data_IF_540970501112
#
_entry.id   IF_540970501112
#
_cell.length_a   1.000
_cell.length_b   1.000
_cell.length_c   1.000
_cell.angle_alpha   90.00
_cell.angle_beta   90.00
_cell.angle_gamma   90.00
#
_symmetry.space_group_name_H-M   'P 1'
#
loop_
_entity.id
_entity.type
_entity.pdbx_description
1 polymer ?
#
# COMPACT_ATOMS: atom_id res chain seq x y z
N UNK A 1 0.22 9.46 -1.10
CA UNK A 1 -0.14 8.08 -1.28
C UNK A 1 -0.30 7.50 -2.53
N UNK A 2 -0.12 8.94 -3.39
CA UNK A 2 -0.52 8.04 -5.20
C UNK A 2 0.65 6.99 -5.17
N UNK A 3 2.03 7.47 -5.03
CA UNK A 3 3.16 6.48 -5.37
C UNK A 3 2.92 5.18 -4.80
N UNK A 4 2.42 4.76 -3.66
CA UNK A 4 2.30 3.74 -2.88
C UNK A 4 0.85 2.83 -3.09
N UNK A 5 0.15 3.33 -3.74
CA UNK A 5 -1.01 2.96 -4.23
C UNK A 5 -1.33 1.33 -5.00
N UNK A 6 -0.66 1.46 -6.12
CA UNK A 6 0.13 0.58 -7.29
C UNK A 6 0.26 -1.05 -6.80
N UNK A 7 1.26 -0.61 -5.26
CA UNK A 7 2.19 -1.37 -4.89
C UNK A 7 1.65 -2.26 -3.82
N UNK A 8 1.37 -1.10 -2.95
CA UNK A 8 0.47 -2.08 -1.54
C UNK A 8 -0.74 -2.17 -1.81
N UNK A 9 -1.84 -1.52 -2.70
CA UNK A 9 -3.20 -1.40 -2.60
C UNK A 9 -3.31 -2.70 -3.81
N UNK A 10 -3.16 -1.89 -4.88
CA UNK A 10 -3.69 -2.87 -5.79
C UNK A 10 -3.17 -4.31 -6.08
N UNK A 11 -1.62 -4.57 -5.72
CA UNK A 11 -1.18 -5.87 -5.61
C UNK A 11 -1.37 -6.29 -4.69
N UNK A 12 -2.14 -5.87 -3.45
CA UNK A 12 -2.53 -7.16 -2.03
C UNK A 12 -4.02 -7.51 -2.99
N UNK A 13 -4.80 -6.56 -3.50
CA UNK A 13 -6.18 -6.35 -4.16
C UNK A 13 -5.79 -7.88 -5.50
N UNK A 14 -5.01 -7.34 -6.50
CA UNK A 14 -4.87 -8.54 -7.22
C UNK A 14 -4.16 -9.80 -7.31
N UNK A 15 -3.16 -10.22 -5.79
CA UNK A 15 -3.03 -11.28 -5.07
C UNK A 15 -4.20 -11.85 -4.74
N UNK A 16 -5.26 -11.21 -3.60
CA UNK A 16 -6.37 -11.77 -3.12
C UNK A 16 -7.11 -12.05 -4.42
N UNK A 17 -7.59 -11.96 -5.69
CA UNK A 17 -8.31 -12.09 -6.39
C UNK A 17 -7.90 -13.39 -7.32
N UNK A 18 -6.35 -13.05 -7.36
CA UNK A 18 -5.77 -14.58 -8.31
C UNK A 18 -5.77 -16.06 -7.13
N UNK A 19 -5.52 -15.48 -5.88
CA UNK A 19 -5.59 -16.82 -5.32
C UNK A 19 -7.08 -16.96 -4.98
N UNK A 20 -8.10 -16.58 -4.95
CA UNK A 20 -9.64 -16.55 -5.23
C UNK A 20 -9.97 -16.24 -3.43
N UNK A 21 -8.53 -16.07 -2.81
CA UNK A 21 -9.21 -15.56 -0.97
C UNK A 21 -10.07 -14.51 -1.29
N UNK A 22 -10.30 -13.79 -2.31
CA UNK A 22 -11.37 -12.20 -2.21
C UNK A 22 -12.30 -12.76 -3.52
N UNK A 23 -13.87 -12.74 -3.21
CA UNK A 23 -14.71 -13.50 -3.98
C UNK A 23 -15.88 -12.57 -4.44
N UNK A 24 -16.79 -12.78 -5.35
CA UNK A 24 -18.00 -11.83 -5.05
C UNK A 24 -18.48 -12.13 -3.86
N UNK A 25 -18.53 -13.32 -3.65
CA UNK A 25 -19.66 -13.59 -1.89
C UNK A 25 -19.34 -12.68 -1.05
N UNK A 26 -18.04 -12.22 -0.91
CA UNK A 26 -17.47 -11.43 0.04
C UNK A 26 -18.22 -9.93 0.16
N UNK A 27 -18.68 -9.19 -1.49
CA UNK A 27 -19.29 -8.33 -1.05
C UNK A 27 -20.72 -8.31 -0.72
N UNK A 28 -21.15 -6.96 -0.83
CA UNK A 28 -22.91 -6.89 0.09
C UNK A 28 -23.33 -5.94 -0.71
N UNK A 29 -24.72 -6.40 -1.54
CA UNK A 29 -25.46 -5.35 -2.32
C UNK A 29 -25.89 -3.94 -1.24
N UNK A 30 -25.41 -2.85 -1.51
CA UNK A 30 -26.18 -2.12 -1.04
C UNK A 30 -27.32 -1.01 -1.88
N UNK A 31 -28.15 -1.22 -1.16
CA UNK A 31 -29.79 -1.58 -1.67
C UNK A 31 -29.94 0.54 -2.01
N UNK A 32 -29.72 1.29 -1.20
CA UNK A 32 -30.09 2.56 -1.10
C UNK A 32 -29.18 3.63 -2.30
N UNK A 33 -27.84 3.62 -2.46
CA UNK A 33 -26.86 4.33 -2.74
C UNK A 33 -26.14 3.78 -3.78
N UNK A 34 -26.70 2.29 -4.37
CA UNK A 34 -26.51 1.97 -5.60
C UNK A 34 -24.94 0.93 -5.48
N UNK A 35 -24.44 0.62 -4.45
CA UNK A 35 -22.65 0.82 -4.32
C UNK A 35 -22.98 -0.98 -4.11
N UNK A 36 -21.08 -1.78 -4.04
CA UNK A 36 -21.30 -2.73 -3.51
C UNK A 36 -20.26 -2.72 -1.91
N UNK A 37 -20.42 -2.98 -1.35
CA UNK A 37 -19.92 -3.40 0.09
C UNK A 37 -19.04 -4.08 0.20
N UNK A 38 -17.39 -4.06 0.99
CA UNK A 38 -17.62 -5.51 1.26
C UNK A 38 -17.94 -5.85 2.71
N UNK A 39 -18.64 -7.36 2.82
CA UNK A 39 -19.05 -7.52 4.19
C UNK A 39 -17.76 -8.11 4.71
N UNK A 40 -18.15 -8.12 6.52
CA UNK A 40 -17.22 -8.44 7.23
C UNK A 40 -15.99 -9.23 6.96
N UNK A 41 -16.83 -10.32 6.16
CA UNK A 41 -14.94 -11.64 5.94
C UNK A 41 -14.56 -11.21 5.08
N UNK A 42 -14.85 -10.03 3.35
CA UNK A 42 -13.97 -9.74 2.90
C UNK A 42 -13.29 -8.45 3.44
N UNK A 43 -14.01 -8.12 4.94
CA UNK A 43 -13.05 -6.63 4.83
C UNK A 43 -11.91 -7.27 6.08
N UNK A 44 -12.01 -8.45 6.79
CA UNK A 44 -10.61 -9.20 7.62
C UNK A 44 -10.06 -9.61 6.79
N UNK A 45 -9.83 -10.27 5.58
CA UNK A 45 -9.29 -10.70 4.00
C UNK A 45 -8.87 -9.83 3.64
N UNK A 46 -9.02 -8.95 3.22
CA UNK A 46 -8.29 -7.82 2.50
C UNK A 46 -7.66 -6.67 3.44
N UNK A 47 -7.67 -6.39 4.83
CA UNK A 47 -6.89 -5.73 5.63
C UNK A 47 -5.79 -6.49 6.37
N UNK A 48 -5.93 -7.91 6.80
CA UNK A 48 -4.67 -9.18 6.84
C UNK A 48 -3.94 -8.78 5.73
N UNK A 49 -4.22 -8.71 4.59
CA UNK A 49 -3.23 -9.19 3.51
C UNK A 49 -2.80 -7.75 3.37
N UNK A 50 -3.09 -6.62 2.81
CA UNK A 50 -2.27 -5.47 3.19
C UNK A 50 -1.54 -4.63 4.60
N UNK A 51 -1.76 -5.30 5.47
CA UNK A 51 -1.02 -5.42 6.85
C UNK A 51 0.17 -6.38 6.23
N UNK A 52 -0.07 -7.46 6.50
CA UNK A 52 0.88 -8.66 5.60
C UNK A 52 1.70 -8.15 4.80
N UNK A 53 1.33 -7.04 3.51
CA UNK A 53 1.89 -6.65 2.83
C UNK A 53 2.70 -5.82 2.73
N UNK A 54 2.64 -4.78 3.86
CA UNK A 54 3.30 -3.63 4.68
C UNK A 54 4.19 -4.35 5.37
N UNK A 55 4.06 -4.90 6.18
CA UNK A 55 5.32 -5.45 6.87
C UNK A 55 6.62 -6.16 5.88
N UNK A 56 6.34 -6.51 4.96
CA UNK A 56 7.14 -7.13 4.31
C UNK A 56 8.34 -6.32 4.16
N UNK A 57 9.64 -6.81 4.14
CA UNK A 57 10.84 -6.04 4.18
C UNK A 57 11.09 -5.59 2.80
N UNK A 58 11.54 -4.70 2.45
CA UNK A 58 11.72 -4.19 0.85
C UNK A 58 13.43 -3.37 0.92
N UNK A 59 13.66 -4.13 -0.20
CA UNK A 59 15.43 -3.24 -0.48
C UNK A 59 15.44 -2.50 -1.98
N UNK A 60 16.22 -1.57 -2.17
CA UNK A 60 16.24 -0.90 -3.15
C UNK A 60 14.97 0.00 -3.36
N UNK A 61 13.88 0.24 -2.96
CA UNK A 61 12.76 1.35 -3.34
C UNK A 61 12.97 2.84 -2.65
N UNK A 62 14.68 3.02 -2.07
CA UNK A 62 14.88 4.05 -1.82
C UNK A 62 16.23 3.85 -1.38
N UNK A 63 17.11 4.55 -2.16
CA UNK A 63 18.63 4.62 -2.30
C UNK A 63 19.23 3.86 -1.03
N UNK A 64 19.99 3.23 -0.48
CA UNK A 64 20.66 2.85 0.15
C UNK A 64 19.79 2.75 1.57
N UNK A 65 18.83 2.51 1.18
CA UNK A 65 17.86 2.18 2.01
C UNK A 65 16.90 0.77 2.46
N UNK A 66 16.48 0.30 3.31
CA UNK A 66 15.88 -1.27 3.45
C UNK A 66 14.84 -1.04 5.04
N UNK A 67 13.90 -2.09 4.85
CA UNK A 67 13.14 -2.12 5.97
C UNK A 67 11.59 -2.50 5.56
N UNK A 68 10.35 -2.50 6.27
CA UNK A 68 8.98 -2.81 5.77
C UNK A 68 8.49 -1.43 5.61
N UNK A 69 7.44 -1.45 4.60
CA UNK A 69 6.63 0.14 3.78
C UNK A 69 6.29 0.95 4.91
N UNK A 70 6.02 0.67 5.78
CA UNK A 70 5.65 1.78 7.00
C UNK A 70 7.17 2.44 7.21
N UNK A 71 8.33 1.85 7.48
CA UNK A 71 9.56 2.33 7.30
C UNK A 71 9.91 3.49 6.27
N UNK A 72 9.73 3.01 5.20
CA UNK A 72 10.06 3.83 3.91
C UNK A 72 9.48 5.22 3.71
N UNK A 73 7.84 4.71 4.38
CA UNK A 73 6.81 6.06 4.27
C UNK A 73 7.48 7.22 5.11
N UNK A 74 7.63 6.75 6.40
CA UNK A 74 8.79 7.67 6.92
C UNK A 74 9.78 8.39 7.01
N UNK A 75 11.01 7.42 6.15
CA UNK A 75 12.09 7.79 5.56
C UNK A 75 12.14 8.53 4.19
N UNK A 76 10.89 8.30 3.57
CA UNK A 76 10.24 9.10 2.70
C UNK A 76 9.70 10.72 3.08
N UNK A 77 8.93 10.93 3.70
CA UNK A 77 8.59 11.69 4.96
C UNK A 77 9.77 12.69 5.54
N UNK A 78 10.78 12.19 6.11
CA UNK A 78 11.72 12.76 6.63
C UNK A 78 12.88 13.16 5.32
N UNK A 79 12.95 12.70 4.17
CA UNK A 79 13.76 13.27 2.92
C UNK A 79 13.05 14.39 2.50
N UNK A 80 11.54 14.05 2.41
CA UNK A 80 10.91 15.61 1.79
C UNK A 80 10.73 16.45 2.73
N UNK A 81 11.09 16.21 4.22
CA UNK A 81 11.40 18.06 5.35
C UNK A 81 12.93 18.18 5.11
N UNK A 82 13.39 17.27 4.78
CA UNK A 82 15.38 18.34 4.46
C UNK A 82 15.77 18.72 2.92
N UNK A 83 14.29 17.98 2.52
CA UNK A 83 14.50 18.72 0.35
C UNK A 83 13.99 20.01 0.60
N UNK A 84 13.28 19.98 1.67
CA UNK A 84 12.32 21.30 1.52
C UNK A 84 13.08 22.50 2.58
N UNK A 85 14.03 22.10 3.94
CA UNK A 85 14.56 22.76 4.30
C UNK A 85 16.08 23.10 4.25
N UNK A 86 16.81 22.36 3.42
CA UNK A 86 17.81 22.39 2.61
C UNK A 86 18.25 22.40 1.17
N UNK A 87 18.89 23.50 0.31
CA UNK A 87 19.02 24.09 -0.97
C UNK A 87 19.42 22.89 -1.92
N UNK A 88 20.56 22.55 -0.73
CA UNK A 88 21.30 21.27 -2.08
C UNK A 88 21.26 19.77 -1.50
N UNK A 89 19.80 19.60 -0.56
CA UNK A 89 19.61 18.38 -0.75
C UNK A 89 19.11 17.44 -1.66
N UNK A 90 19.64 16.17 -2.08
CA UNK A 90 18.97 16.09 -3.37
C UNK A 90 18.17 15.41 -3.45
N UNK A 91 16.93 15.48 -3.68
CA UNK A 91 15.44 14.86 -3.71
C UNK A 91 15.32 13.63 -4.72
N UNK A 92 15.03 12.37 -4.11
CA UNK A 92 14.96 11.50 -5.06
C UNK A 92 13.23 10.69 -4.47
N UNK A 93 12.30 10.33 -5.16
CA UNK A 93 10.94 9.78 -4.63
C UNK A 93 10.97 8.45 -4.62
N UNK A 94 10.28 7.45 -4.48
CA UNK A 94 10.49 6.38 -4.04
C UNK A 94 10.07 5.86 -5.45
N UNK A 95 10.85 5.18 -5.74
CA UNK A 95 10.91 4.13 -7.33
C UNK A 95 10.61 2.64 -6.91
N UNK A 96 10.13 1.75 -7.26
CA UNK A 96 9.64 0.52 -6.99
C UNK A 96 9.41 -0.50 -8.54
N UNK A 97 10.56 -1.33 -8.99
CA UNK A 97 10.32 -2.40 -10.25
C UNK A 97 10.27 -4.04 -9.65
#
# INVERSE_FOLDING_TARGET
MEQLRPLLVDQTVMALLRTRKLRPEHGVVEAEAGGVWLGADGKKILVDAYEAACQRSVTGALPGYSGSWPRHIAHSAQMLARAIDEPDYPWSGVAWR
#
